data_IF_832974046135
#
_entry.id   IF_832974046135
#
_cell.length_a   1.000
_cell.length_b   1.000
_cell.length_c   1.000
_cell.angle_alpha   90.00
_cell.angle_beta   90.00
_cell.angle_gamma   90.00
#
_symmetry.space_group_name_H-M   'P 1'
#
loop_
_entity.id
_entity.type
_entity.pdbx_description
1 polymer ?
#
# COMPACT_ATOMS: atom_id res chain seq x y z
N UNK A 1 16.75 -13.62 -16.44
CA UNK A 1 15.82 -12.82 -15.43
C UNK A 1 14.82 -12.62 -16.17
N UNK A 2 13.45 -12.92 -16.87
CA UNK A 2 11.92 -11.88 -16.98
C UNK A 2 11.83 -12.09 -15.74
N UNK A 3 10.98 -11.09 -15.59
CA UNK A 3 10.08 -11.04 -14.71
C UNK A 3 9.90 -10.23 -13.65
N UNK A 4 8.77 -9.14 -13.73
CA UNK A 4 9.06 -7.67 -12.68
C UNK A 4 8.69 -8.19 -11.42
N UNK A 5 9.99 -7.41 -10.65
CA UNK A 5 10.09 -8.35 -9.59
C UNK A 5 9.02 -7.90 -8.65
N UNK A 6 8.51 -6.67 -8.67
CA UNK A 6 7.23 -6.47 -7.88
C UNK A 6 6.16 -5.90 -8.76
N UNK A 7 5.02 -6.91 -9.21
CA UNK A 7 4.37 -6.33 -9.66
C UNK A 7 2.98 -5.48 -8.73
N UNK A 8 2.51 -4.65 -9.07
CA UNK A 8 1.68 -4.11 -8.47
C UNK A 8 0.48 -4.22 -8.18
N UNK A 9 0.17 -5.61 -8.77
CA UNK A 9 -1.07 -6.49 -8.62
C UNK A 9 -0.94 -7.25 -6.93
N UNK A 10 0.40 -7.54 -6.46
CA UNK A 10 1.18 -8.44 -5.44
C UNK A 10 0.90 -7.83 -4.52
N UNK A 11 1.54 -6.26 -4.38
CA UNK A 11 1.50 -5.04 -3.60
C UNK A 11 0.38 -4.85 -3.27
N UNK A 12 -0.65 -4.77 -4.15
CA UNK A 12 -2.42 -4.38 -3.91
C UNK A 12 -2.81 -5.69 -2.84
N UNK A 13 -2.52 -6.23 -3.34
CA UNK A 13 -3.20 -7.85 -2.51
C UNK A 13 -2.89 -7.91 -1.27
N UNK A 14 -1.34 -8.11 -0.73
CA UNK A 14 -0.61 -7.77 0.39
C UNK A 14 -0.82 -6.65 1.09
N UNK A 15 -1.38 -5.45 0.65
CA UNK A 15 -1.83 -4.13 1.43
C UNK A 15 -3.34 -4.01 1.72
N UNK A 16 -4.27 -4.90 1.04
CA UNK A 16 -5.58 -4.79 0.83
C UNK A 16 -5.96 -6.17 1.94
N UNK A 17 -5.02 -7.30 2.07
CA UNK A 17 -5.33 -8.38 2.93
C UNK A 17 -4.69 -7.90 4.42
N UNK A 18 -3.55 -7.20 4.34
CA UNK A 18 -2.97 -6.86 5.02
C UNK A 18 -3.14 -6.70 5.89
N UNK A 19 -4.34 -5.22 5.67
CA UNK A 19 -4.87 -3.81 6.20
C UNK A 19 -5.95 -4.40 6.79
N UNK A 20 -7.15 -4.84 6.08
CA UNK A 20 -8.53 -5.90 6.43
C UNK A 20 -8.45 -6.17 7.91
N UNK A 21 -7.77 -6.89 8.31
CA UNK A 21 -8.41 -7.55 9.74
C UNK A 21 -8.37 -6.38 10.55
N UNK A 22 -7.89 -5.21 10.48
CA UNK A 22 -7.38 -3.98 11.87
C UNK A 22 -8.67 -2.79 11.07
N UNK A 23 -8.93 -2.99 9.79
CA UNK A 23 -9.89 -1.67 9.08
C UNK A 23 -11.30 -2.80 9.57
N UNK A 24 -11.36 -4.12 9.32
CA UNK A 24 -12.56 -5.00 9.94
C UNK A 24 -12.67 -4.44 10.91
N UNK A 25 -12.26 -4.76 11.70
CA UNK A 25 -12.36 -4.14 13.72
C UNK A 25 -12.76 -3.07 14.05
N UNK A 26 -12.14 -2.45 13.02
CA UNK A 26 -12.37 -0.46 13.44
C UNK A 26 -13.64 -0.78 12.85
N UNK A 27 -14.58 -0.97 11.74
CA UNK A 27 -15.61 -1.05 11.16
C UNK A 27 -16.38 -1.89 12.19
N UNK A 28 -16.89 -2.99 12.59
CA UNK A 28 -17.20 -3.51 13.68
C UNK A 28 -17.06 -2.22 15.12
N UNK A 29 -16.12 -1.59 15.38
CA UNK A 29 -16.24 -1.44 16.72
C UNK A 29 -17.24 -0.16 16.39
N UNK A 30 -16.74 0.68 15.19
CA UNK A 30 -17.59 1.83 14.75
C UNK A 30 -19.38 1.80 14.95
N UNK A 31 -19.54 0.41 14.02
CA UNK A 31 -21.08 -0.24 14.32
C UNK A 31 -21.92 0.02 15.48
N UNK A 32 -20.99 -0.32 16.67
CA UNK A 32 -21.47 -0.03 18.29
C UNK A 32 -21.49 1.24 18.91
N UNK A 33 -20.90 2.19 18.24
CA UNK A 33 -20.61 3.62 18.89
C UNK A 33 -19.65 3.14 19.60
N UNK A 34 -18.45 2.72 19.59
CA UNK A 34 -17.28 2.17 20.08
C UNK A 34 -16.05 3.29 19.82
N UNK A 35 -15.62 2.98 18.80
CA UNK A 35 -15.10 4.09 18.11
C UNK A 35 -15.25 4.73 16.98
N UNK A 36 -15.29 5.93 16.41
CA UNK A 36 -15.43 6.83 15.64
C UNK A 36 -14.51 6.62 14.20
N UNK A 37 -14.94 6.46 13.35
CA UNK A 37 -14.16 6.67 11.96
C UNK A 37 -14.14 8.23 11.26
N UNK A 38 -13.25 8.79 11.55
CA UNK A 38 -12.99 10.15 11.34
C UNK A 38 -12.92 10.14 9.44
N UNK A 39 -13.70 11.47 9.10
CA UNK A 39 -13.80 11.50 7.62
C UNK A 39 -14.03 12.85 7.53
N UNK A 40 -13.15 13.55 6.49
CA UNK A 40 -13.09 14.90 6.54
C UNK A 40 -13.49 15.66 7.91
N UNK A 41 -12.08 15.20 8.80
CA UNK A 41 -12.44 15.99 9.79
C UNK A 41 -13.62 15.66 10.85
N UNK A 42 -14.65 15.00 10.79
CA UNK A 42 -15.93 14.55 11.24
C UNK A 42 -15.86 12.94 11.64
N UNK A 43 -16.60 13.34 13.25
CA UNK A 43 -16.19 12.32 13.49
C UNK A 43 -17.00 10.89 13.12
N UNK A 44 -17.48 10.05 12.31
CA UNK A 44 -18.52 9.27 12.36
C UNK A 44 -18.78 7.58 13.10
N UNK A 45 -20.18 7.51 13.34
CA UNK A 45 -20.53 5.85 14.22
C UNK A 45 -21.44 5.38 13.50
N UNK A 46 -21.36 4.24 14.03
CA UNK A 46 -22.51 3.31 13.80
C UNK A 46 -22.36 3.05 12.05
N UNK A 47 -23.65 2.89 11.44
CA UNK A 47 -23.35 2.09 9.94
C UNK A 47 -22.82 2.88 9.14
N UNK A 48 -22.72 4.11 8.98
CA UNK A 48 -21.92 5.31 8.38
C UNK A 48 -20.38 4.69 8.58
N UNK A 49 -20.10 5.09 9.91
CA UNK A 49 -18.12 4.65 10.14
C UNK A 49 -18.22 3.30 9.60
N UNK A 50 -19.09 1.83 10.04
CA UNK A 50 -18.36 1.03 9.84
C UNK A 50 -18.71 0.86 7.70
N UNK A 51 -19.55 1.50 6.65
CA UNK A 51 -19.42 1.83 5.37
C UNK A 51 -17.94 2.39 5.27
N UNK A 52 -17.87 3.61 5.59
CA UNK A 52 -16.48 3.96 5.49
C UNK A 52 -15.41 3.63 5.45
N UNK A 53 -15.30 2.60 6.61
CA UNK A 53 -13.80 2.05 6.82
C UNK A 53 -13.81 0.75 5.83
N UNK A 54 -15.09 0.04 5.53
CA UNK A 54 -14.98 -1.29 4.17
C UNK A 54 -14.83 -0.30 2.96
N UNK A 55 -15.16 0.23 3.05
CA UNK A 55 -14.85 1.18 1.20
C UNK A 55 -13.07 1.38 1.48
N UNK A 56 -13.10 1.96 2.87
CA UNK A 56 -11.20 2.13 2.75
C UNK A 56 -10.58 0.91 2.25
N UNK A 57 -10.99 0.07 2.78
CA UNK A 57 -9.89 -1.18 2.89
C UNK A 57 -9.20 -1.28 0.98
N UNK A 58 -10.14 -1.08 -0.23
CA UNK A 58 -9.50 -1.23 -1.39
C UNK A 58 -8.84 -0.02 -1.59
N UNK A 59 -8.97 1.69 -1.45
CA UNK A 59 -8.15 2.43 -1.32
C UNK A 59 -7.10 2.58 -0.62
N UNK A 60 -6.87 2.18 0.33
CA UNK A 60 -5.58 1.80 1.39
C UNK A 60 -4.48 0.83 0.26
N UNK A 61 -5.45 -0.23 -0.09
CA UNK A 61 -4.34 -0.96 -0.78
C UNK A 61 -4.11 -0.66 -2.01
N UNK A 62 -5.10 0.18 -3.07
CA UNK A 62 -4.26 0.83 -3.71
C UNK A 62 -3.01 1.88 -3.61
N UNK A 63 -3.64 3.06 -2.67
CA UNK A 63 -2.48 3.85 -2.48
C UNK A 63 -1.03 3.16 -1.78
N UNK A 64 -1.49 2.34 -1.31
CA UNK A 64 0.19 1.80 -0.70
C UNK A 64 1.02 1.38 -1.13
N UNK A 65 0.08 0.15 -2.20
CA UNK A 65 0.37 -0.53 -3.28
C UNK A 65 1.06 0.19 -4.24
N UNK A 66 0.38 1.36 -4.67
CA UNK A 66 0.50 2.12 -5.85
C UNK A 66 2.43 2.87 -5.45
N UNK A 67 2.01 3.51 -4.36
CA UNK A 67 3.52 4.40 -3.94
C UNK A 67 4.72 2.97 -3.68
N UNK A 68 4.43 1.84 -2.89
CA UNK A 68 5.52 0.97 -2.84
C UNK A 68 5.97 0.61 -4.14
N UNK A 69 4.89 0.21 -5.16
CA UNK A 69 5.55 -0.57 -6.93
C UNK A 69 5.86 0.90 -7.07
N UNK A 70 6.18 2.20 -7.28
CA UNK A 70 6.93 3.12 -7.50
C UNK A 70 8.10 3.17 -6.78
N UNK A 71 8.36 3.25 -5.32
CA UNK A 71 9.51 2.81 -4.73
C UNK A 71 10.28 1.69 -5.63
N UNK A 72 9.81 0.51 -5.37
CA UNK A 72 10.41 -0.70 -5.80
C UNK A 72 11.21 -0.29 -6.83
N UNK A 73 10.15 -0.06 -8.18
CA UNK A 73 10.70 -0.25 -9.08
C UNK A 73 11.85 1.21 -9.82
N UNK A 74 11.41 2.19 -8.97
CA UNK A 74 12.35 2.93 -9.09
C UNK A 74 13.83 2.76 -8.50
N UNK A 75 13.79 2.31 -7.46
CA UNK A 75 14.84 1.91 -6.62
C UNK A 75 15.73 0.96 -7.44
N UNK A 76 15.11 -0.39 -7.83
CA UNK A 76 15.60 -1.20 -8.71
C UNK A 76 16.55 -0.96 -10.26
N UNK A 77 15.72 0.25 -10.49
CA UNK A 77 15.89 1.32 -11.86
C UNK A 77 17.51 1.81 -11.10
N UNK A 78 17.36 2.67 -10.24
CA UNK A 78 18.28 2.86 -9.69
C UNK A 78 19.68 2.36 -9.46
N UNK A 79 19.44 1.23 -9.07
CA UNK A 79 20.48 0.31 -8.61
C UNK A 79 21.43 -0.38 -9.85
N UNK A 80 20.79 -0.66 -10.96
CA UNK A 80 20.95 -1.27 -12.20
C UNK A 80 21.51 -0.16 -13.24
N UNK A 81 21.47 0.72 -12.75
CA UNK A 81 21.97 2.16 -13.35
C UNK A 81 23.19 2.43 -12.92
N UNK A 82 23.65 2.61 -11.33
CA UNK A 82 24.63 2.54 -10.68
C UNK A 82 25.61 1.66 -10.72
N UNK A 83 25.27 0.37 -10.68
CA UNK A 83 26.03 -0.71 -10.84
C UNK A 83 26.38 -1.32 -11.81
N UNK A 84 25.84 -0.84 -13.51
CA UNK A 84 25.90 -0.60 -14.36
C UNK A 84 27.66 0.14 -14.63
N UNK A 85 27.77 1.65 -14.13
CA UNK A 85 28.72 2.68 -14.40
C UNK A 85 29.90 1.97 -13.45
N UNK A 86 29.48 1.73 -12.19
CA UNK A 86 30.44 1.07 -11.24
C UNK A 86 31.41 -0.01 -12.33
N UNK A 87 30.36 -1.42 -12.41
CA UNK A 87 31.33 -2.21 -13.49
C UNK A 87 31.92 -1.80 -14.54
N UNK A 88 31.30 -0.91 -15.37
CA UNK A 88 32.07 -0.15 -16.29
C UNK A 88 33.60 0.33 -16.40
N UNK A 89 33.85 1.12 -15.27
CA UNK A 89 35.01 1.71 -14.65
C UNK A 89 36.17 0.20 -14.52
N UNK A 90 35.50 -0.79 -13.92
CA UNK A 90 36.45 -1.90 -13.56
C UNK A 90 37.13 -2.55 -14.74
N UNK A 91 36.43 -2.84 -16.18
CA UNK A 91 36.62 -2.97 -17.17
C UNK A 91 37.67 -2.18 -18.16
N UNK A 92 37.58 -1.26 -17.79
CA UNK A 92 38.03 -0.21 -19.39
C UNK A 92 39.59 0.00 -18.62
N UNK A 93 39.98 -0.28 -17.67
CA UNK A 93 41.23 0.17 -17.42
C UNK A 93 42.40 -1.96 -17.58
#
# INVERSE_FOLDING_TARGET
MKENPFAFKNLFWAYTFGSMPFMLLGSFLSLFNVVPVYFNNEPHYGFEGFIIMILFIPFFGLIMGFVNWIYLNFGNYLYRKTFKLIRRDQTGS
#
